data_IF_510117674129
#
_entry.id   IF_510117674129
#
_cell.length_a   1.000
_cell.length_b   1.000
_cell.length_c   1.000
_cell.angle_alpha   90.00
_cell.angle_beta   90.00
_cell.angle_gamma   90.00
#
_symmetry.space_group_name_H-M   'P 1'
#
loop_
_entity.id
_entity.type
_entity.pdbx_description
1 polymer ?
#
# COMPACT_ATOMS: atom_id res chain seq x y z
N UNK A 1 17.64 -2.46 -11.47
CA UNK A 1 16.69 -3.39 -10.54
C UNK A 1 15.20 -2.92 -10.06
N UNK A 2 14.35 -3.01 -11.27
CA UNK A 2 13.03 -2.10 -10.95
C UNK A 2 12.31 -2.24 -9.56
N UNK A 3 11.48 -1.21 -9.43
CA UNK A 3 11.45 -1.18 -7.55
C UNK A 3 10.03 -2.41 -8.00
N UNK A 4 9.88 -2.97 -6.67
CA UNK A 4 9.07 -4.12 -6.37
C UNK A 4 7.50 -3.43 -5.45
N UNK A 5 7.70 -2.20 -5.64
CA UNK A 5 6.78 -1.25 -5.16
C UNK A 5 5.43 -0.96 -5.71
N UNK A 6 4.59 -1.70 -6.64
CA UNK A 6 3.83 -1.46 -7.70
C UNK A 6 2.37 -1.81 -6.90
N UNK A 7 1.36 -0.95 -6.87
CA UNK A 7 0.01 -1.40 -6.11
C UNK A 7 -0.72 -2.77 -6.68
N UNK A 8 -0.13 -3.09 -7.89
CA UNK A 8 -0.53 -4.64 -8.21
C UNK A 8 0.36 -5.55 -7.56
N UNK A 9 1.44 -5.71 -7.39
CA UNK A 9 2.17 -6.75 -6.17
C UNK A 9 1.55 -6.00 -4.38
N UNK A 10 1.61 -5.57 -4.48
CA UNK A 10 0.20 -5.04 -2.80
C UNK A 10 -0.52 -6.03 -3.24
N UNK A 11 -1.27 -5.91 -4.12
CA UNK A 11 -2.87 -6.82 -4.57
C UNK A 11 -2.37 -7.72 -4.53
N UNK A 12 -1.48 -8.62 -5.15
CA UNK A 12 -1.58 -10.14 -5.71
C UNK A 12 -0.42 -10.58 -4.18
N UNK A 13 0.10 -9.63 -3.16
CA UNK A 13 0.30 -10.63 -1.74
C UNK A 13 -0.85 -10.66 -1.12
N UNK A 14 -1.79 -9.82 -1.03
CA UNK A 14 -3.11 -9.98 -0.31
C UNK A 14 -3.60 -10.93 -1.02
N UNK A 15 -3.86 -11.26 -1.98
CA UNK A 15 -4.96 -12.17 -2.55
C UNK A 15 -4.28 -13.43 -2.03
N UNK A 16 -2.91 -13.79 -2.28
CA UNK A 16 -2.05 -15.15 -1.98
C UNK A 16 -1.58 -15.32 0.05
N UNK A 17 -2.06 -14.43 0.80
CA UNK A 17 -2.40 -14.28 1.78
C UNK A 17 -3.71 -14.44 2.17
N UNK A 18 -5.08 -14.17 1.24
CA UNK A 18 -6.07 -15.29 1.47
C UNK A 18 -6.34 -16.50 1.12
N UNK A 19 -5.87 -16.38 -0.09
CA UNK A 19 -5.29 -18.36 0.09
C UNK A 19 -5.06 -18.81 0.70
N UNK A 20 -3.61 -18.21 1.24
CA UNK A 20 -3.43 -19.14 2.68
C UNK A 20 -4.16 -19.79 3.63
N UNK A 21 -4.30 -18.25 4.42
CA UNK A 21 -5.89 -18.26 5.05
C UNK A 21 -6.79 -19.22 5.04
N UNK A 22 -7.47 -19.38 3.76
CA UNK A 22 -8.42 -20.21 3.28
C UNK A 22 -7.70 -21.97 3.20
N UNK A 23 -6.71 -22.01 3.12
CA UNK A 23 -6.41 -23.84 3.17
C UNK A 23 -6.85 -24.39 4.74
N UNK A 24 -7.45 -25.69 4.28
CA UNK A 24 -8.76 -26.51 5.29
C UNK A 24 -7.15 -26.72 6.40
N UNK A 25 -6.20 -27.40 5.73
CA UNK A 25 -5.52 -27.99 6.78
C UNK A 25 -4.96 -27.00 7.66
N UNK A 26 -4.88 -25.89 8.11
CA UNK A 26 -4.30 -24.37 8.38
C UNK A 26 -4.92 -24.15 9.64
N UNK A 27 -4.27 -25.09 10.97
CA UNK A 27 -4.67 -25.29 12.40
C UNK A 27 -4.06 -24.54 13.34
N UNK A 28 -4.56 -24.98 14.81
CA UNK A 28 -3.68 -24.36 15.67
C UNK A 28 -2.78 -23.62 15.79
N UNK A 29 -1.42 -23.74 16.34
CA UNK A 29 -0.53 -22.58 16.44
C UNK A 29 -0.19 -22.02 15.15
N UNK A 30 -0.05 -22.54 13.98
CA UNK A 30 -0.05 -22.17 12.45
C UNK A 30 -0.97 -21.43 12.35
N UNK A 31 -2.17 -21.84 12.13
CA UNK A 31 -3.38 -20.70 12.15
C UNK A 31 -3.37 -19.57 12.73
N UNK A 32 -3.20 -19.66 14.24
CA UNK A 32 -2.78 -18.26 14.68
C UNK A 32 -1.73 -17.50 14.14
N UNK A 33 -0.30 -17.82 13.49
CA UNK A 33 0.59 -17.63 13.01
C UNK A 33 -0.11 -16.73 11.75
N UNK A 34 -1.05 -17.40 10.82
CA UNK A 34 -0.80 -16.77 9.47
C UNK A 34 -2.19 -15.82 10.42
N UNK A 35 -2.91 -15.71 10.73
CA UNK A 35 -3.78 -14.81 11.33
C UNK A 35 -2.87 -13.72 11.72
N UNK A 36 -1.74 -13.83 12.52
CA UNK A 36 -0.83 -12.49 12.73
C UNK A 36 -0.23 -11.79 11.40
N UNK A 37 0.18 -12.74 10.69
CA UNK A 37 0.68 -12.23 9.52
C UNK A 37 -0.40 -11.79 8.91
N UNK A 38 -1.48 -12.14 8.18
CA UNK A 38 -2.31 -11.37 7.62
C UNK A 38 -2.79 -9.98 8.02
N UNK A 39 -3.22 -9.50 9.67
CA UNK A 39 -3.08 -8.41 10.04
C UNK A 39 -1.78 -7.65 9.95
N UNK A 40 -0.78 -7.73 10.33
CA UNK A 40 0.53 -7.48 9.44
C UNK A 40 0.29 -6.86 8.03
N UNK A 41 -0.04 -7.63 7.31
CA UNK A 41 -0.28 -7.05 5.51
C UNK A 41 -1.19 -6.37 5.72
N UNK A 42 -2.30 -6.83 6.38
CA UNK A 42 -3.34 -5.59 5.98
C UNK A 42 -3.05 -4.04 6.51
N UNK A 43 -2.52 -3.83 7.69
CA UNK A 43 -2.16 -3.08 8.58
C UNK A 43 -0.97 -2.15 7.55
N UNK A 44 -0.43 -3.05 7.13
CA UNK A 44 0.81 -2.25 6.48
C UNK A 44 0.16 -2.06 4.91
N UNK A 45 -0.24 -2.65 4.10
CA UNK A 45 -1.54 -2.44 2.98
C UNK A 45 -2.09 -0.79 3.08
N UNK A 46 -2.87 -0.92 4.49
CA UNK A 46 -3.60 0.26 4.63
C UNK A 46 -2.81 1.85 4.73
N UNK A 47 -1.78 1.37 5.17
CA UNK A 47 -0.89 2.69 5.35
C UNK A 47 -0.29 3.18 3.92
N UNK A 48 -0.25 2.02 3.10
CA UNK A 48 0.64 2.23 1.38
C UNK A 48 -0.76 3.08 0.99
N UNK A 49 -1.72 2.15 1.53
CA UNK A 49 -3.04 3.34 0.63
C UNK A 49 -3.80 4.03 1.21
N UNK A 50 -2.77 4.70 2.33
CA UNK A 50 -3.34 5.85 2.73
C UNK A 50 -2.36 6.99 2.22
N UNK A 51 -0.97 6.63 2.40
CA UNK A 51 0.04 7.26 1.67
C UNK A 51 -0.39 8.12 0.06
N UNK A 52 -0.54 6.65 -0.93
CA UNK A 52 -0.91 7.00 -2.03
C UNK A 52 -2.60 7.92 -2.23
N UNK A 53 -3.26 7.77 -1.28
CA UNK A 53 -4.64 8.75 -1.50
C UNK A 53 -4.30 9.84 -0.77
N UNK A 54 -3.31 10.56 -0.20
CA UNK A 54 -2.87 11.84 0.21
C UNK A 54 -2.35 12.05 -1.14
N UNK A 55 -1.12 11.52 -1.69
CA UNK A 55 -0.77 11.81 -2.84
C UNK A 55 -1.35 12.23 -4.36
N UNK A 56 -2.09 11.34 -4.45
CA UNK A 56 -3.66 11.59 -5.24
C UNK A 56 -4.59 12.63 -4.95
N UNK A 57 -4.55 13.27 -3.57
CA UNK A 57 -5.12 14.73 -3.17
C UNK A 57 -4.45 15.64 -3.31
N UNK A 58 -3.49 15.72 -3.04
CA UNK A 58 -2.43 16.37 -3.37
C UNK A 58 -2.56 16.81 -4.51
N UNK A 59 -1.64 15.85 -5.31
CA UNK A 59 -2.07 15.82 -7.33
C UNK A 59 -3.38 17.03 -7.33
N UNK A 60 -4.50 16.46 -7.22
CA UNK A 60 -5.79 16.84 -7.42
C UNK A 60 -5.86 18.12 -6.97
N UNK A 61 -5.61 18.80 -5.94
CA UNK A 61 -5.64 20.26 -5.49
C UNK A 61 -4.81 20.91 -6.13
N UNK A 62 -3.54 20.39 -6.55
CA UNK A 62 -2.66 21.38 -7.25
C UNK A 62 -3.05 21.48 -8.72
N UNK A 63 -3.28 20.67 -9.35
CA UNK A 63 -3.99 20.52 -10.58
C UNK A 63 -5.16 21.54 -10.81
N UNK A 64 -6.20 21.81 -9.72
CA UNK A 64 -7.50 22.60 -9.48
C UNK A 64 -7.10 23.86 -9.43
N UNK A 65 -6.20 24.60 -9.02
CA UNK A 65 -5.01 25.91 -8.38
C UNK A 65 -4.19 25.93 -8.97
N UNK A 66 -4.01 25.09 -10.06
CA UNK A 66 -3.12 25.78 -11.32
C UNK A 66 -1.28 25.74 -10.56
N UNK A 67 -1.58 24.82 -9.52
CA UNK A 67 -0.01 25.18 -8.74
C UNK A 67 1.27 24.30 -9.50
N UNK A 68 2.37 24.42 -9.94
CA UNK A 68 3.20 23.59 -9.83
C UNK A 68 3.51 22.46 -8.96
N UNK A 69 3.45 21.24 -9.29
CA UNK A 69 4.03 20.62 -7.96
C UNK A 69 5.61 20.98 -7.55
N UNK A 70 6.25 22.17 -7.62
CA UNK A 70 7.72 22.61 -7.57
C UNK A 70 7.06 23.62 -6.57
N UNK A 71 5.89 24.02 -6.38
CA UNK A 71 5.85 25.02 -5.25
C UNK A 71 4.96 24.37 -4.19
N UNK A 72 4.42 23.16 -4.41
CA UNK A 72 4.25 22.12 -3.15
C UNK A 72 4.93 22.46 -1.90
N UNK A 73 4.63 22.52 -0.78
CA UNK A 73 5.55 22.26 0.81
C UNK A 73 6.12 21.01 0.50
N UNK A 74 7.34 21.02 0.76
CA UNK A 74 8.40 19.65 0.76
C UNK A 74 7.75 18.05 1.21
N UNK A 75 6.75 18.24 2.02
CA UNK A 75 6.04 17.35 2.46
C UNK A 75 5.20 15.96 1.89
N UNK A 76 4.54 17.18 0.56
CA UNK A 76 3.58 17.16 -0.43
C UNK A 76 4.85 17.10 -1.68
N UNK A 77 5.56 16.83 -1.68
CA UNK A 77 6.26 17.04 -3.25
C UNK A 77 6.81 15.52 -3.05
N UNK A 78 6.00 14.98 -3.96
CA UNK A 78 6.30 13.11 -4.45
C UNK A 78 7.76 13.59 -5.07
N UNK A 79 8.34 13.19 -4.47
CA UNK A 79 10.36 12.68 -4.85
C UNK A 79 9.68 11.48 -5.93
N UNK A 80 9.74 12.64 -7.14
CA UNK A 80 10.21 11.91 -8.23
C UNK A 80 11.52 11.51 -8.83
N UNK A 81 11.98 10.32 -7.85
CA UNK A 81 12.98 9.45 -7.92
C UNK A 81 12.34 8.27 -8.54
N UNK A 82 12.30 8.42 -9.78
CA UNK A 82 11.40 7.72 -10.72
C UNK A 82 12.68 7.18 -11.50
#
# INVERSE_FOLDING_TARGET
>A
MGVKNKMADLNNHLFEEMERLNDEDLQGDDLEKEIKRANAMAKTAHAIIANNTLALNAKKHFDEYGISGADAPETLRLENKL
#
